data_IF_436366986866
#
_entry.id   IF_436366986866
#
_cell.length_a   1.000
_cell.length_b   1.000
_cell.length_c   1.000
_cell.angle_alpha   90.00
_cell.angle_beta   90.00
_cell.angle_gamma   90.00
#
_symmetry.space_group_name_H-M   'P 1'
#
loop_
_entity.id
_entity.type
_entity.pdbx_description
1 polymer ?
#
# COMPACT_ATOMS: atom_id res chain seq x y z
N UNK A 1 -13.19 -31.85 -14.83
CA UNK A 1 -12.85 -30.53 -15.18
C UNK A 1 -13.32 -29.52 -14.02
N UNK A 2 -12.95 -29.12 -13.31
CA UNK A 2 -13.09 -27.91 -12.24
C UNK A 2 -12.74 -26.34 -13.47
N UNK A 3 -13.50 -26.72 -14.39
CA UNK A 3 -13.81 -24.80 -15.04
C UNK A 3 -13.94 -23.32 -13.50
N UNK A 4 -12.55 -23.46 -13.52
CA UNK A 4 -12.50 -22.53 -12.44
C UNK A 4 -12.64 -21.20 -13.12
N UNK A 5 -13.76 -20.73 -13.00
CA UNK A 5 -14.48 -19.23 -14.07
C UNK A 5 -13.67 -18.60 -12.87
N UNK A 6 -12.82 -17.76 -13.37
CA UNK A 6 -12.11 -16.77 -12.83
C UNK A 6 -13.60 -15.57 -13.87
N UNK A 7 -14.38 -15.50 -13.17
CA UNK A 7 -15.80 -14.76 -13.85
C UNK A 7 -15.04 -12.98 -13.81
N UNK A 8 -13.75 -13.10 -14.78
CA UNK A 8 -13.40 -11.32 -15.04
C UNK A 8 -14.49 -10.74 -15.11
N UNK A 9 -14.06 -9.47 -14.61
CA UNK A 9 -15.16 -8.45 -14.65
C UNK A 9 -14.90 -7.81 -16.08
N UNK A 10 -15.99 -7.59 -16.81
CA UNK A 10 -15.54 -6.40 -18.20
C UNK A 10 -14.02 -5.79 -18.02
N UNK A 11 -14.07 -4.83 -16.69
CA UNK A 11 -12.96 -4.37 -16.67
C UNK A 11 -11.62 -4.60 -16.56
N UNK A 12 -11.71 -5.61 -16.30
CA UNK A 12 -10.28 -6.88 -16.25
C UNK A 12 -10.32 -7.14 -17.55
N UNK A 13 -10.95 -8.14 -18.10
CA UNK A 13 -11.05 -8.36 -19.26
C UNK A 13 -10.56 -7.32 -20.39
N UNK A 14 -11.10 -6.03 -20.39
CA UNK A 14 -10.35 -4.84 -21.16
C UNK A 14 -9.11 -4.65 -20.83
N UNK A 15 -8.80 -4.60 -19.53
CA UNK A 15 -7.28 -4.33 -19.24
C UNK A 15 -6.18 -5.32 -19.68
N UNK A 16 -6.33 -6.60 -19.83
CA UNK A 16 -6.31 -8.00 -20.56
C UNK A 16 -6.20 -7.47 -22.09
N UNK A 17 -7.13 -7.28 -22.67
CA UNK A 17 -7.43 -7.12 -24.08
C UNK A 17 -6.37 -5.76 -24.64
N UNK A 18 -6.47 -4.42 -23.80
CA UNK A 18 -6.12 -3.55 -24.08
C UNK A 18 -4.18 -3.71 -24.18
N UNK A 19 -3.75 -4.28 -23.46
CA UNK A 19 -2.43 -4.74 -23.33
C UNK A 19 -1.85 -6.10 -24.32
N UNK A 20 -2.92 -7.13 -25.24
CA UNK A 20 -2.52 -7.79 -25.35
C UNK A 20 -2.23 -7.06 -26.72
N UNK A 21 -3.51 -5.92 -26.87
CA UNK A 21 -3.35 -4.90 -28.30
C UNK A 21 -2.24 -4.68 -28.60
N UNK A 22 -1.66 -3.70 -27.75
CA UNK A 22 -0.32 -3.17 -27.58
C UNK A 22 0.85 -4.10 -27.54
N UNK A 23 0.81 -4.74 -27.46
CA UNK A 23 2.08 -5.55 -27.11
C UNK A 23 1.60 -6.24 -29.16
N UNK A 24 0.81 -6.82 -29.69
CA UNK A 24 0.26 -7.23 -30.89
C UNK A 24 0.70 -5.94 -32.16
N UNK A 25 0.55 -4.76 -31.65
CA UNK A 25 0.83 -3.58 -32.31
C UNK A 25 2.53 -3.05 -31.96
N UNK A 26 3.26 -4.17 -31.72
CA UNK A 26 4.95 -3.77 -31.42
C UNK A 26 5.34 -2.93 -30.40
N UNK A 27 4.17 -2.38 -29.35
CA UNK A 27 4.42 -1.64 -28.16
C UNK A 27 4.85 -2.69 -26.96
N UNK A 28 6.13 -2.59 -26.71
CA UNK A 28 6.29 -3.27 -25.37
C UNK A 28 6.70 -2.62 -24.10
N UNK A 29 5.80 -1.66 -24.22
CA UNK A 29 5.15 -1.39 -22.65
C UNK A 29 3.55 -0.83 -22.24
N UNK A 30 3.10 -1.65 -21.30
CA UNK A 30 1.96 -1.00 -20.95
C UNK A 30 1.81 -0.67 -19.30
N UNK A 31 0.56 0.53 -18.75
CA UNK A 31 0.52 0.77 -18.13
C UNK A 31 -1.05 0.56 -18.10
N UNK A 32 -1.18 -0.23 -16.60
CA UNK A 32 -2.28 -0.17 -16.36
C UNK A 32 -3.40 0.37 -14.44
N UNK A 33 -3.76 1.65 -14.93
CA UNK A 33 -4.19 2.52 -14.03
C UNK A 33 -5.43 1.98 -13.61
N UNK A 34 -5.43 1.41 -12.03
CA UNK A 34 -6.77 0.93 -11.66
C UNK A 34 -6.86 0.97 -10.22
N UNK A 35 -7.89 1.33 -9.60
CA UNK A 35 -8.24 1.45 -8.18
C UNK A 35 -8.11 0.78 -7.41
N UNK A 36 -7.13 1.11 -6.31
CA UNK A 36 -6.85 0.31 -5.89
C UNK A 36 -8.40 -0.94 -5.23
N UNK A 37 -8.34 -1.82 -4.80
CA UNK A 37 -9.00 -3.11 -4.87
C UNK A 37 -10.24 -3.39 -5.74
N UNK A 38 -9.86 -3.11 -7.14
CA UNK A 38 -10.42 -3.59 -8.42
C UNK A 38 -9.69 -5.12 -8.41
N UNK A 39 -8.86 -5.38 -8.07
CA UNK A 39 -8.13 -6.85 -8.18
C UNK A 39 -6.85 -6.78 -9.30
N UNK A 40 -6.32 -5.65 -9.47
CA UNK A 40 -4.95 -5.33 -10.46
C UNK A 40 -3.78 -6.74 -10.17
N UNK A 41 -3.89 -7.32 -9.24
CA UNK A 41 -3.14 -8.34 -9.06
C UNK A 41 -4.04 -9.76 -9.89
N UNK A 42 -5.09 -10.14 -9.61
CA UNK A 42 -5.86 -10.93 -9.99
C UNK A 42 -5.89 -10.64 -11.76
N UNK A 43 -6.37 -9.05 -12.12
CA UNK A 43 -6.01 -8.55 -13.56
C UNK A 43 -4.77 -9.50 -14.47
N UNK A 44 -3.34 -8.72 -13.88
CA UNK A 44 -2.21 -9.35 -14.38
C UNK A 44 -1.81 -10.84 -14.20
N UNK A 45 -2.17 -11.64 -13.26
CA UNK A 45 -2.69 -13.01 -13.25
C UNK A 45 -3.23 -13.75 -14.34
N UNK A 46 -4.95 -13.13 -14.45
CA UNK A 46 -5.19 -13.48 -15.68
C UNK A 46 -4.54 -13.31 -17.47
N UNK A 47 -3.69 -12.18 -17.26
CA UNK A 47 -2.97 -11.62 -18.70
C UNK A 47 -2.01 -12.59 -18.85
N UNK A 48 -1.11 -13.08 -17.32
CA UNK A 48 0.21 -13.98 -17.88
C UNK A 48 -0.19 -15.20 -17.94
N UNK A 49 -1.79 -15.72 -17.16
CA UNK A 49 -1.92 -16.72 -17.82
C UNK A 49 -2.50 -17.18 -19.66
N UNK A 50 -2.81 -16.44 -19.73
CA UNK A 50 -3.62 -15.99 -21.46
C UNK A 50 -2.04 -15.68 -22.21
N UNK A 51 -0.85 -15.40 -21.70
CA UNK A 51 0.12 -15.38 -22.72
C UNK A 51 1.40 -16.36 -22.11
N UNK A 52 0.58 -17.28 -21.27
CA UNK A 52 1.74 -18.43 -21.08
C UNK A 52 1.12 -19.33 -22.00
N UNK A 53 0.00 -19.39 -21.64
CA UNK A 53 -1.24 -20.77 -22.58
C UNK A 53 -1.04 -20.21 -24.12
N UNK A 54 -0.97 -19.40 -24.63
CA UNK A 54 -0.47 -19.02 -26.15
C UNK A 54 1.09 -18.67 -26.50
N UNK A 55 1.51 -19.58 -25.56
CA UNK A 55 3.20 -19.38 -25.70
C UNK A 55 4.03 -17.81 -26.02
N UNK A 56 3.48 -16.90 -25.61
CA UNK A 56 4.18 -15.07 -25.65
C UNK A 56 5.27 -15.70 -24.92
N UNK A 57 4.79 -15.93 -23.85
CA UNK A 57 5.81 -15.95 -22.17
C UNK A 57 5.87 -16.96 -21.49
N UNK A 58 7.18 -17.31 -21.60
CA UNK A 58 8.04 -18.75 -20.31
C UNK A 58 8.20 -18.21 -19.37
N UNK A 59 8.93 -17.03 -18.74
CA UNK A 59 9.45 -16.68 -17.97
C UNK A 59 9.21 -14.89 -17.73
N UNK A 60 8.44 -15.07 -16.40
CA UNK A 60 8.05 -14.10 -15.64
C UNK A 60 8.74 -13.14 -14.52
N UNK A 61 8.91 -11.87 -14.33
CA UNK A 61 9.70 -11.39 -13.79
C UNK A 61 8.54 -10.46 -12.46
N UNK A 62 7.96 -10.39 -11.67
CA UNK A 62 7.21 -9.57 -10.77
C UNK A 62 8.13 -8.86 -9.82
N UNK A 63 7.56 -7.72 -9.64
CA UNK A 63 8.34 -6.61 -8.73
C UNK A 63 7.64 -5.63 -8.49
N UNK A 64 7.93 -5.78 -6.75
CA UNK A 64 7.12 -4.75 -6.13
C UNK A 64 8.11 -4.16 -4.89
N UNK A 65 7.73 -3.18 -4.25
CA UNK A 65 8.30 -1.95 -3.37
C UNK A 65 8.77 -2.98 -2.20
N UNK A 66 7.45 -4.04 -1.55
CA UNK A 66 8.02 -4.51 -0.05
C UNK A 66 7.83 -6.08 -0.11
N UNK A 67 8.27 -6.79 0.78
CA UNK A 67 8.23 -8.11 0.48
C UNK A 67 7.07 -8.47 1.29
N UNK A 68 6.69 -7.82 1.76
CA UNK A 68 4.48 -8.48 1.96
C UNK A 68 4.30 -8.55 0.71
N UNK A 69 4.17 -7.55 0.11
CA UNK A 69 3.59 -7.07 -1.31
C UNK A 69 4.36 -8.27 -2.55
N UNK A 70 5.08 -8.92 -2.19
CA UNK A 70 6.23 -9.93 -2.70
C UNK A 70 5.42 -11.00 -2.52
N UNK A 71 5.25 -11.12 -1.16
CA UNK A 71 4.90 -12.59 -0.59
C UNK A 71 3.35 -12.89 -1.16
N UNK A 72 2.22 -11.50 -0.73
CA UNK A 72 0.97 -11.59 -1.09
C UNK A 72 0.97 -11.77 -2.81
N UNK A 73 1.49 -11.36 -3.43
CA UNK A 73 1.17 -11.44 -4.79
C UNK A 73 1.71 -13.44 -5.10
N UNK A 74 3.02 -13.90 -5.17
CA UNK A 74 3.49 -14.82 -5.00
C UNK A 74 2.54 -16.23 -4.49
N UNK A 75 1.78 -15.54 -3.15
CA UNK A 75 0.58 -16.62 -2.98
C UNK A 75 -0.70 -16.68 -3.68
N UNK A 76 -1.16 -15.42 -4.27
CA UNK A 76 -2.08 -14.79 -5.46
C UNK A 76 -2.12 -16.40 -6.81
N UNK A 77 -0.61 -15.84 -7.07
CA UNK A 77 -0.17 -16.59 -8.29
C UNK A 77 -0.27 -18.59 -7.75
N UNK A 78 0.41 -18.69 -6.83
CA UNK A 78 0.12 -20.28 -6.48
C UNK A 78 -1.11 -20.45 -6.17
N UNK A 79 -2.24 -19.56 -5.64
CA UNK A 79 -3.58 -20.15 -5.98
C UNK A 79 -4.53 -20.12 -7.14
N UNK A 80 -4.05 -19.40 -7.95
CA UNK A 80 -4.87 -19.08 -9.21
C UNK A 80 -4.23 -19.66 -10.22
N UNK A 81 -2.50 -20.00 -10.64
CA UNK A 81 -1.74 -20.84 -11.49
C UNK A 81 -1.34 -21.85 -10.60
N UNK A 82 -1.57 -22.89 -10.36
CA UNK A 82 -1.17 -23.87 -9.42
C UNK A 82 0.12 -24.19 -10.31
N UNK A 83 -0.08 -25.02 -11.51
CA UNK A 83 0.67 -25.66 -11.99
C UNK A 83 2.72 -24.47 -13.18
N UNK A 84 2.21 -23.26 -12.48
CA UNK A 84 2.95 -22.48 -12.30
C UNK A 84 4.04 -22.22 -11.37
N UNK A 85 5.56 -23.05 -11.65
CA UNK A 85 6.58 -22.67 -10.94
C UNK A 85 7.11 -21.36 -10.24
N UNK A 86 6.84 -21.56 -9.10
CA UNK A 86 6.86 -19.60 -8.61
C UNK A 86 8.15 -19.91 -7.47
N UNK A 87 8.96 -18.56 -7.28
CA UNK A 87 10.38 -18.65 -6.22
C UNK A 87 10.17 -17.24 -6.14
N UNK A 88 10.09 -16.95 -4.53
CA UNK A 88 10.43 -15.56 -3.91
C UNK A 88 12.01 -15.28 -3.43
N UNK A 89 12.47 -14.03 -4.44
CA UNK A 89 14.10 -14.19 -4.22
C UNK A 89 14.55 -13.80 -2.82
N UNK A 90 13.31 -13.05 -2.10
CA UNK A 90 13.67 -12.24 -1.01
C UNK A 90 13.70 -13.20 0.14
N UNK A 91 13.37 -13.97 -0.17
CA UNK A 91 13.19 -16.14 0.82
C UNK A 91 14.19 -17.23 0.39
N UNK A 92 14.19 -17.25 -0.78
CA UNK A 92 14.77 -18.11 -1.70
C UNK A 92 15.93 -17.90 -1.99
N UNK A 93 17.11 -17.47 -2.12
CA UNK A 93 18.15 -17.11 -2.70
C UNK A 93 18.86 -18.01 -3.72
N UNK A 94 18.43 -19.27 -3.81
CA UNK A 94 18.94 -20.48 -4.58
C UNK A 94 18.50 -20.82 -5.61
N UNK A 95 17.00 -20.80 -5.73
CA UNK A 95 15.84 -21.15 -6.73
C UNK A 95 15.71 -19.97 -8.02
N UNK A 96 16.45 -20.16 -9.12
CA UNK A 96 16.60 -19.62 -10.43
C UNK A 96 15.78 -20.16 -11.13
N UNK A 97 15.06 -21.08 -10.93
CA UNK A 97 14.95 -22.17 -12.46
C UNK A 97 13.02 -22.05 -12.47
N UNK A 98 12.46 -21.43 -11.55
CA UNK A 98 11.12 -20.97 -11.81
C UNK A 98 11.00 -20.31 -12.43
N UNK A 99 9.63 -20.54 -13.03
CA UNK A 99 9.17 -19.69 -14.64
C UNK A 99 8.57 -17.89 -14.21
N UNK A 100 8.07 -18.32 -12.92
CA UNK A 100 7.56 -16.63 -12.13
C UNK A 100 8.20 -16.15 -11.23
N UNK A 101 9.28 -15.26 -11.43
CA UNK A 101 10.37 -15.17 -10.27
C UNK A 101 9.65 -13.64 -9.66
N UNK A 102 9.33 -13.62 -8.23
CA UNK A 102 8.91 -12.75 -7.11
C UNK A 102 10.38 -11.70 -6.41
N UNK A 103 10.07 -10.47 -6.77
CA UNK A 103 11.18 -9.92 -6.27
C UNK A 103 10.94 -8.54 -5.88
N UNK A 104 11.51 -8.02 -4.36
CA UNK A 104 11.50 -6.64 -4.18
C UNK A 104 12.23 -6.11 -5.28
N UNK A 105 12.31 -4.66 -5.95
CA UNK A 105 13.20 -3.91 -6.76
C UNK A 105 14.64 -4.06 -6.10
N UNK A 106 14.80 -3.51 -4.54
CA UNK A 106 16.15 -3.55 -4.18
C UNK A 106 17.43 -4.53 -4.74
N UNK A 107 16.14 -6.19 -4.14
CA UNK A 107 16.90 -7.41 -4.15
C UNK A 107 17.08 -7.93 -5.42
N UNK A 108 16.25 -7.66 -6.68
CA UNK A 108 16.66 -7.50 -8.30
C UNK A 108 17.44 -6.97 -8.43
N UNK A 109 17.77 -5.12 -8.21
CA UNK A 109 18.75 -4.53 -8.91
C UNK A 109 20.76 -5.04 -8.13
N UNK A 110 20.34 -5.50 -6.55
CA UNK A 110 21.69 -6.15 -6.20
C UNK A 110 21.87 -7.75 -7.17
N UNK A 111 20.69 -8.15 -7.13
CA UNK A 111 21.13 -9.22 -7.86
C UNK A 111 21.64 -9.32 -9.62
N UNK A 112 21.46 -8.42 -10.22
CA UNK A 112 22.09 -8.26 -11.73
C UNK A 112 23.44 -7.14 -11.62
N UNK A 113 23.52 -6.30 -10.18
CA UNK A 113 24.46 -5.95 -10.09
C UNK A 113 25.66 -6.91 -9.65
N UNK A 114 26.00 -7.33 -8.85
CA UNK A 114 26.80 -8.23 -7.67
C UNK A 114 26.43 -9.46 -7.93
N UNK A 115 25.12 -10.44 -8.51
CA UNK A 115 25.62 -12.04 -8.05
C UNK A 115 26.59 -12.56 -9.61
N UNK A 116 27.29 -13.10 -9.54
CA UNK A 116 28.12 -14.17 -10.84
C UNK A 116 28.36 -15.28 -10.15
N UNK A 117 28.00 -16.36 -10.87
CA UNK A 117 28.51 -17.71 -10.80
C UNK A 117 29.71 -17.66 -11.58
N UNK A 118 30.23 -18.86 -11.65
CA UNK A 118 31.09 -19.43 -12.18
C UNK A 118 30.67 -19.63 -13.93
N UNK A 119 29.54 -19.59 -14.08
CA UNK A 119 29.23 -19.38 -15.48
C UNK A 119 28.32 -18.15 -15.82
N UNK A 120 28.95 -16.98 -15.07
CA UNK A 120 28.43 -15.52 -15.24
C UNK A 120 27.24 -14.93 -14.77
N UNK A 121 26.70 -13.98 -14.94
CA UNK A 121 25.46 -13.40 -14.06
C UNK A 121 24.48 -14.05 -13.73
N UNK A 122 23.57 -14.20 -12.64
CA UNK A 122 22.44 -15.49 -12.44
C UNK A 122 21.67 -15.13 -13.22
N UNK A 123 20.87 -14.12 -13.91
CA UNK A 123 19.86 -14.13 -15.23
C UNK A 123 20.70 -13.11 -16.25
N UNK A 124 20.51 -13.87 -17.43
CA UNK A 124 20.84 -13.01 -18.67
C UNK A 124 19.93 -11.96 -18.63
N UNK A 125 19.92 -11.03 -20.16
CA UNK A 125 19.20 -9.96 -19.81
C UNK A 125 18.29 -10.40 -21.26
N UNK A 126 17.89 -11.91 -21.51
CA UNK A 126 16.96 -12.27 -22.10
C UNK A 126 16.22 -13.45 -21.30
N UNK A 127 16.60 -13.25 -20.22
CA UNK A 127 16.11 -14.59 -19.32
C UNK A 127 14.62 -14.30 -18.84
N UNK A 128 13.85 -13.61 -18.79
CA UNK A 128 12.51 -12.86 -18.78
C UNK A 128 11.98 -12.61 -19.80
N UNK A 129 10.73 -12.70 -20.32
CA UNK A 129 9.77 -13.17 -21.36
C UNK A 129 8.90 -11.74 -20.82
N UNK A 130 8.92 -11.44 -19.48
CA UNK A 130 7.62 -10.38 -19.00
C UNK A 130 8.03 -9.91 -17.81
N UNK A 131 7.79 -8.65 -18.18
CA UNK A 131 8.53 -7.92 -16.50
C UNK A 131 7.12 -7.17 -15.76
N UNK A 132 6.70 -7.45 -14.97
CA UNK A 132 5.65 -6.75 -14.08
C UNK A 132 6.22 -6.02 -12.99
N UNK A 133 5.68 -4.99 -13.28
CA UNK A 133 5.99 -3.48 -11.60
C UNK A 133 4.91 -3.30 -11.35
N UNK A 134 4.93 -3.46 -10.18
CA UNK A 134 3.95 -3.06 -9.05
C UNK A 134 4.18 -1.52 -8.90
N UNK A 135 2.90 -0.95 -8.44
CA UNK A 135 3.66 0.22 -7.77
C UNK A 135 4.44 0.99 -9.49
N UNK A 136 4.16 1.24 -10.12
CA UNK A 136 5.15 1.80 -11.37
C UNK A 136 4.69 3.21 -11.60
N UNK A 137 5.27 4.10 -10.30
CA UNK A 137 5.79 5.36 -10.41
C UNK A 137 7.24 6.08 -10.57
N UNK A 138 7.20 7.02 -10.75
CA UNK A 138 8.15 8.11 -11.37
C UNK A 138 9.61 7.48 -10.07
N UNK A 139 9.19 7.44 -8.68
CA UNK A 139 10.61 7.53 -7.95
C UNK A 139 11.01 5.76 -7.90
N UNK A 140 10.21 4.83 -8.06
CA UNK A 140 10.62 3.51 -8.24
C UNK A 140 11.47 3.41 -9.12
N UNK A 141 11.25 4.02 -10.79
CA UNK A 141 11.67 3.66 -12.35
C UNK A 141 13.10 4.66 -12.02
N UNK A 142 12.74 5.87 -11.53
CA UNK A 142 14.45 6.83 -11.61
C UNK A 142 16.02 5.86 -10.48
N UNK A 143 15.39 5.02 -9.34
CA UNK A 143 15.91 4.41 -8.33
C UNK A 143 16.58 3.51 -8.67
N UNK A 144 15.56 2.71 -9.95
CA UNK A 144 15.88 0.92 -10.10
C UNK A 144 15.61 1.08 -11.98
N UNK A 145 16.21 2.08 -12.77
CA UNK A 145 16.37 1.93 -13.85
C UNK A 145 16.92 1.03 -14.61
N UNK A 146 18.26 0.56 -13.82
CA UNK A 146 19.10 -0.25 -14.47
C UNK A 146 18.39 -2.11 -14.49
N UNK A 147 17.28 -2.17 -13.75
CA UNK A 147 16.94 -3.26 -13.94
C UNK A 147 15.72 -3.36 -15.31
N UNK A 148 15.32 -2.04 -15.86
CA UNK A 148 14.42 -1.83 -17.00
C UNK A 148 15.12 -1.92 -18.14
N UNK A 149 16.27 -1.27 -18.16
CA UNK A 149 17.90 -1.46 -19.49
C UNK A 149 18.39 -2.41 -19.29
N UNK A 150 18.55 -3.13 -18.41
CA UNK A 150 18.96 -4.86 -18.29
C UNK A 150 18.04 -6.03 -19.08
N UNK A 151 17.24 -6.03 -18.61
CA UNK A 151 15.96 -6.91 -18.91
C UNK A 151 15.51 -6.64 -20.06
N UNK A 152 15.85 -7.28 -21.57
CA UNK A 152 14.90 -7.16 -22.85
C UNK A 152 13.84 -8.31 -22.99
N UNK A 153 12.70 -7.38 -21.92
CA UNK A 153 11.70 -7.86 -22.28
C UNK A 153 10.25 -7.01 -21.79
N UNK A 154 8.98 -7.30 -22.53
CA UNK A 154 8.19 -6.28 -22.35
C UNK A 154 7.82 -5.89 -20.79
N UNK A 155 7.38 -5.07 -20.94
CA UNK A 155 6.49 -4.36 -19.77
C UNK A 155 5.72 -3.83 -19.27
N UNK A 156 5.06 -4.26 -18.34
CA UNK A 156 3.67 -3.84 -17.51
C UNK A 156 3.69 -3.69 -16.68
N UNK A 157 3.48 -2.31 -15.89
CA UNK A 157 3.49 -1.21 -15.03
C UNK A 157 1.88 -1.21 -14.77
N UNK A 158 2.14 -1.65 -12.94
CA UNK A 158 0.49 -1.44 -12.39
C UNK A 158 0.60 0.06 -11.45
N UNK A 159 -0.40 0.49 -11.29
CA UNK A 159 -1.11 2.03 -10.33
C UNK A 159 -1.97 1.94 -9.92
N UNK A 160 -2.05 2.42 -8.88
CA UNK A 160 -3.53 2.58 -8.16
C UNK A 160 -3.96 4.68 -8.39
N UNK A 161 -2.64 5.35 -8.06
CA UNK A 161 -2.75 6.53 -9.01
C UNK A 161 -3.54 6.98 -9.88
N UNK A 162 -4.60 7.84 -9.60
CA UNK A 162 -5.63 8.59 -10.58
C UNK A 162 -4.56 8.92 -12.28
N UNK A 163 -4.75 8.91 -13.08
CA UNK A 163 -4.50 9.12 -14.31
C UNK A 163 -3.93 10.72 -14.46
N UNK A 164 -4.29 11.21 -13.89
CA UNK A 164 -4.36 13.02 -13.56
C UNK A 164 -3.34 13.34 -12.80
N UNK A 165 -2.54 12.15 -11.38
CA UNK A 165 -1.82 12.51 -10.35
C UNK A 165 -0.68 12.05 -10.78
N UNK A 166 -0.46 10.54 -12.04
CA UNK A 166 0.37 10.14 -12.31
C UNK A 166 1.29 11.47 -13.36
N UNK A 167 2.79 10.93 -12.60
CA UNK A 167 3.78 11.98 -12.87
C UNK A 167 4.24 11.60 -14.43
N UNK A 168 4.47 13.21 -14.99
CA UNK A 168 4.23 13.18 -16.98
C UNK A 168 5.46 12.02 -17.24
N UNK A 169 6.52 12.08 -16.25
CA UNK A 169 7.28 10.83 -16.80
C UNK A 169 7.68 9.78 -16.66
N UNK A 170 6.49 9.44 -15.62
CA UNK A 170 6.03 7.63 -15.80
C UNK A 170 5.36 7.57 -17.36
N UNK A 171 4.51 8.75 -17.72
CA UNK A 171 4.17 7.78 -18.86
C UNK A 171 5.19 7.85 -20.19
N UNK A 172 6.05 8.78 -20.12
CA UNK A 172 7.56 9.34 -20.80
C UNK A 172 7.41 7.78 -21.04
N UNK A 173 8.46 7.14 -19.61
CA UNK A 173 8.58 6.17 -19.42
C UNK A 173 7.72 4.59 -19.75
N UNK A 174 6.74 4.80 -20.30
CA UNK A 174 6.07 3.76 -20.59
C UNK A 174 5.23 3.80 -22.32
N UNK A 175 6.08 5.33 -22.82
CA UNK A 175 6.02 5.67 -23.68
C UNK A 175 4.71 5.97 -24.44
N UNK A 176 4.35 6.27 -23.52
CA UNK A 176 2.21 7.09 -23.96
C UNK A 176 2.71 8.20 -23.72
N UNK A 177 1.11 8.50 -24.16
CA UNK A 177 0.83 10.00 -24.33
C UNK A 177 0.67 10.54 -22.93
N UNK A 178 1.13 11.66 -22.35
CA UNK A 178 0.17 12.40 -20.49
C UNK A 178 -1.18 12.34 -20.38
N UNK A 179 -1.46 11.66 -19.19
CA UNK A 179 -2.91 11.58 -18.91
C UNK A 179 -3.47 10.14 -19.80
N UNK A 180 -2.49 9.65 -20.56
CA UNK A 180 -3.62 8.79 -21.64
C UNK A 180 -3.03 7.20 -21.30
N UNK A 181 -3.10 6.40 -20.16
CA UNK A 181 -2.61 5.00 -20.07
C UNK A 181 -3.03 3.88 -20.88
N UNK A 182 -2.44 3.00 -20.86
CA UNK A 182 -2.49 1.55 -21.77
C UNK A 182 -4.03 1.44 -21.72
N UNK A 183 -4.36 1.25 -20.01
CA UNK A 183 -6.46 0.63 -19.79
C UNK A 183 -5.63 1.94 -18.26
N UNK A 184 -7.79 2.55 -18.26
CA UNK A 184 -7.62 3.06 -17.02
C UNK A 184 -8.92 2.45 -16.83
N UNK A 185 -9.05 2.31 -14.89
CA UNK A 185 -10.54 1.88 -14.57
C UNK A 185 -10.27 2.72 -13.08
N UNK A 186 -10.78 3.70 -13.35
CA UNK A 186 -10.72 4.94 -11.97
C UNK A 186 -11.92 4.55 -10.33
N UNK A 187 -11.49 4.85 -9.62
CA UNK A 187 -12.21 4.89 -7.91
C UNK A 187 -13.76 5.02 -8.72
N UNK A 188 -13.82 6.36 -9.38
CA UNK A 188 -15.31 6.89 -9.73
C UNK A 188 -15.73 6.00 -10.31
N UNK A 189 -15.02 5.10 -11.27
CA UNK A 189 -15.96 3.91 -12.15
C UNK A 189 -16.18 3.28 -11.42
N UNK A 190 -15.32 2.44 -11.17
CA UNK A 190 -15.65 0.83 -9.95
C UNK A 190 -16.72 1.51 -9.23
N UNK A 191 -17.02 2.87 -8.52
CA UNK A 191 -17.70 3.24 -7.29
C UNK A 191 -19.47 3.61 -8.14
N UNK A 192 -19.42 3.43 -9.58
CA UNK A 192 -20.65 3.60 -10.24
C UNK A 192 -20.66 2.70 -10.76
N UNK A 193 -19.81 1.73 -11.22
CA UNK A 193 -20.36 0.18 -11.50
C UNK A 193 -20.39 -0.58 -10.68
N UNK A 194 -20.65 -0.23 -9.23
CA UNK A 194 -21.13 -1.30 -7.78
C UNK A 194 -19.92 -2.41 -7.79
N UNK A 195 -18.50 -2.04 -8.02
CA UNK A 195 -17.66 -2.73 -7.77
C UNK A 195 -16.81 -2.73 -6.26
N UNK A 196 -16.79 -1.30 -6.14
CA UNK A 196 -16.18 -0.62 -5.30
C UNK A 196 -16.75 0.38 -3.85
N UNK A 197 -16.70 0.41 -3.29
CA UNK A 197 -18.05 1.51 -2.37
C UNK A 197 -17.56 2.94 -2.26
N UNK A 198 -18.11 3.66 -2.42
CA UNK A 198 -17.43 5.30 -1.85
C UNK A 198 -17.24 5.20 -0.62
N UNK A 199 -16.49 6.40 -0.11
CA UNK A 199 -15.77 6.60 1.19
C UNK A 199 -16.76 8.09 1.74
N UNK A 200 -16.81 8.16 3.51
CA UNK A 200 -17.04 9.31 3.56
C UNK A 200 -16.64 9.93 4.09
N UNK A 201 -15.79 11.63 3.77
CA UNK A 201 -14.67 11.54 5.01
C UNK A 201 -15.09 12.55 6.11
N UNK A 202 -14.95 12.26 7.33
CA UNK A 202 -14.87 13.09 8.19
C UNK A 202 -13.78 13.62 8.74
N UNK A 203 -13.85 15.08 8.71
CA UNK A 203 -12.80 16.07 9.11
C UNK A 203 -12.87 16.23 10.46
N UNK A 204 -12.31 15.93 11.62
CA UNK A 204 -11.72 16.27 12.70
C UNK A 204 -10.96 17.42 13.03
N UNK A 205 -11.40 18.63 12.18
CA UNK A 205 -10.85 19.84 12.87
C UNK A 205 -10.39 20.27 14.10
N UNK A 206 -8.94 20.34 14.87
CA UNK A 206 -8.61 20.36 15.31
C UNK A 206 -8.01 21.87 15.29
N UNK A 207 -8.78 22.09 16.10
CA UNK A 207 -8.55 24.71 16.04
C UNK A 207 -7.03 24.95 16.05
N UNK A 208 -6.49 24.19 16.86
CA UNK A 208 -4.73 24.87 17.06
C UNK A 208 -4.10 24.35 15.55
N UNK A 209 -4.41 23.39 14.76
CA UNK A 209 -4.08 23.40 13.34
C UNK A 209 -4.16 23.77 12.66
N UNK A 210 -5.14 25.18 12.37
CA UNK A 210 -5.62 26.04 11.99
C UNK A 210 -4.60 27.23 12.01
N UNK A 211 -5.36 27.51 13.57
CA UNK A 211 -5.06 28.57 14.03
C UNK A 211 -3.42 28.86 15.02
N UNK A 212 -2.42 27.94 14.68
CA UNK A 212 -1.52 27.98 15.86
C UNK A 212 -1.89 27.41 17.45
N UNK A 213 -0.52 27.31 18.22
CA UNK A 213 -1.53 27.75 19.77
C UNK A 213 -0.85 29.22 20.07
N UNK A 214 -1.56 29.85 21.10
CA UNK A 214 -1.31 31.32 21.36
C UNK A 214 -1.53 30.53 22.88
N UNK A 215 -0.11 30.55 23.76
CA UNK A 215 -0.03 30.21 25.21
C UNK A 215 -1.13 30.60 26.28
N UNK A 216 -1.41 31.98 25.82
CA UNK A 216 -2.38 32.66 26.65
C UNK A 216 -3.73 32.61 26.63
N UNK A 217 -4.24 31.81 25.68
CA UNK A 217 -5.55 31.10 25.17
C UNK A 217 -5.86 30.00 26.07
N UNK A 218 -4.25 28.88 26.70
CA UNK A 218 -4.93 27.63 27.02
C UNK A 218 -4.93 27.68 28.00
N UNK A 219 -5.81 26.13 28.94
CA UNK A 219 -6.13 26.35 30.30
C UNK A 219 -5.13 26.32 30.97
N UNK A 220 -5.07 25.89 32.37
CA UNK A 220 -3.90 25.48 32.86
C UNK A 220 -3.46 24.53 32.87
N UNK A 221 -4.03 22.92 32.81
CA UNK A 221 -3.44 22.04 32.16
C UNK A 221 -3.09 21.95 31.13
N UNK A 222 -3.34 22.90 29.78
CA UNK A 222 -2.49 22.87 28.86
C UNK A 222 -1.46 23.21 28.71
N UNK A 223 -1.32 24.15 29.48
CA UNK A 223 -0.04 25.29 30.15
C UNK A 223 1.03 24.31 30.56
N UNK A 224 0.43 23.63 31.30
CA UNK A 224 1.77 22.53 31.66
C UNK A 224 2.32 21.84 31.12
N UNK A 225 1.73 21.55 29.98
CA UNK A 225 2.14 20.50 28.41
C UNK A 225 2.91 21.03 27.45
N UNK A 226 2.48 22.53 27.38
CA UNK A 226 2.97 23.46 26.33
C UNK A 226 3.95 23.36 27.23
N UNK A 227 4.47 24.24 28.27
CA UNK A 227 5.40 24.05 29.14
C UNK A 227 6.85 23.27 28.88
N UNK A 228 6.32 21.71 29.09
CA UNK A 228 7.04 20.30 29.04
C UNK A 228 7.34 20.33 28.23
N UNK A 229 6.91 21.13 26.99
CA UNK A 229 7.39 20.39 25.21
C UNK A 229 7.89 21.69 24.90
N UNK A 230 7.27 23.32 24.89
CA UNK A 230 8.22 23.72 24.36
C UNK A 230 9.06 24.70 24.91
N UNK A 231 9.63 24.32 26.05
CA UNK A 231 10.45 25.13 26.84
C UNK A 231 11.86 24.77 26.37
N UNK A 232 12.66 26.12 25.81
CA UNK A 232 14.11 25.69 25.56
C UNK A 232 15.10 25.59 26.54
N UNK A 233 16.38 25.33 26.23
CA UNK A 233 17.11 24.88 27.12
C UNK A 233 17.68 26.12 27.86
N UNK A 234 16.87 27.39 27.66
CA UNK A 234 17.13 29.00 28.66
C UNK A 234 15.87 29.02 29.83
N UNK A 235 14.99 27.88 29.23
CA UNK A 235 13.61 27.97 30.08
C UNK A 235 12.56 29.35 29.68
N UNK A 236 12.83 29.53 28.13
CA UNK A 236 12.06 30.34 27.37
C UNK A 236 10.84 29.69 26.49
N UNK A 237 9.50 29.86 26.82
CA UNK A 237 8.71 29.76 26.51
C UNK A 237 8.22 30.59 24.90
N UNK A 238 7.87 30.03 23.63
CA UNK A 238 7.45 30.48 22.74
C UNK A 238 5.99 31.06 22.70
N UNK A 239 5.90 32.45 23.01
CA UNK A 239 4.23 33.28 22.81
C UNK A 239 3.37 32.28 21.96
N UNK A 240 3.79 32.33 21.06
CA UNK A 240 2.78 31.39 19.57
C UNK A 240 3.74 30.37 18.76
N UNK A 241 2.91 29.33 18.56
CA UNK A 241 3.79 28.20 17.93
C UNK A 241 2.98 28.24 16.94
N UNK A 242 3.79 27.85 15.42
CA UNK A 242 3.05 28.53 14.23
C UNK A 242 2.82 27.07 13.60
N UNK A 243 1.61 26.97 13.01
CA UNK A 243 1.47 25.11 12.59
C UNK A 243 1.96 24.71 12.36
N UNK A 244 3.33 24.46 11.44
CA UNK A 244 4.41 24.40 11.03
C UNK A 244 5.58 23.11 12.12
N UNK A 245 5.25 23.63 13.52
CA UNK A 245 5.89 23.46 14.66
C UNK A 245 4.99 22.72 15.59
N UNK A 246 3.60 22.25 15.00
CA UNK A 246 2.41 21.65 15.54
C UNK A 246 2.63 20.15 15.41
N UNK A 247 3.47 19.81 14.92
CA UNK A 247 3.62 17.80 14.31
C UNK A 247 3.89 17.90 15.91
N UNK A 248 4.63 18.36 16.87
CA UNK A 248 4.99 17.57 18.47
C UNK A 248 3.53 17.38 18.88
N UNK A 249 2.59 18.25 18.84
CA UNK A 249 1.59 18.42 19.72
C UNK A 249 0.38 17.32 19.44
N UNK A 250 0.75 16.33 18.17
CA UNK A 250 0.00 15.62 17.47
C UNK A 250 0.30 14.35 18.35
N UNK A 251 1.32 14.30 19.41
CA UNK A 251 1.82 12.92 20.48
C UNK A 251 0.65 13.46 21.54
N UNK A 252 0.46 14.73 21.98
CA UNK A 252 -0.73 15.15 22.98
C UNK A 252 -1.40 13.83 23.47
N UNK A 253 -1.74 13.23 24.76
CA UNK A 253 -2.83 12.38 25.01
C UNK A 253 -4.27 12.96 24.58
N UNK A 254 -4.44 14.51 24.72
CA UNK A 254 -5.79 14.93 24.53
C UNK A 254 -6.08 14.94 23.44
N UNK A 255 -5.56 15.46 22.41
CA UNK A 255 -5.17 14.43 20.95
C UNK A 255 -6.23 13.43 20.57
N UNK A 256 -4.57 12.74 21.12
CA UNK A 256 -5.09 11.13 20.74
C UNK A 256 -6.70 10.45 21.47
N UNK A 257 -6.58 11.05 22.85
CA UNK A 257 -8.31 10.40 23.28
C UNK A 257 -9.55 11.55 22.56
N UNK A 258 -9.27 12.55 21.86
CA UNK A 258 -10.63 12.86 21.13
C UNK A 258 -10.70 12.40 20.21
N UNK A 259 -9.53 11.62 19.36
CA UNK A 259 -9.94 11.24 18.26
C UNK A 259 -10.09 9.79 18.42
N UNK A 260 -9.75 9.38 19.15
CA UNK A 260 -10.12 7.46 19.84
C UNK A 260 -11.54 8.26 20.25
N UNK A 261 -11.85 8.80 20.99
CA UNK A 261 -13.51 9.13 21.30
C UNK A 261 -14.41 9.38 20.00
N UNK A 262 -13.91 9.93 19.60
CA UNK A 262 -14.51 10.11 17.82
C UNK A 262 -14.80 9.32 16.91
N UNK A 263 -13.78 8.04 16.95
CA UNK A 263 -14.06 6.77 16.32
C UNK A 263 -14.65 5.78 17.11
N UNK A 264 -14.43 6.18 18.47
CA UNK A 264 -15.53 4.90 19.13
C UNK A 264 -16.97 5.36 18.86
N UNK A 265 -17.15 7.02 19.07
CA UNK A 265 -18.69 6.76 19.24
C UNK A 265 -18.97 7.34 17.73
N UNK A 266 -18.48 7.42 16.51
CA UNK A 266 -18.77 7.72 15.16
C UNK A 266 -18.48 7.11 13.87
N UNK A 267 -17.70 6.16 14.19
CA UNK A 267 -16.85 4.94 13.14
C UNK A 267 -17.99 4.31 13.22
N UNK A 268 -17.94 3.06 12.15
CA UNK A 268 -18.95 2.85 11.28
C UNK A 268 -18.97 1.03 12.52
N UNK A 269 -20.11 0.75 12.76
CA UNK A 269 -19.68 -0.47 13.57
C UNK A 269 -20.71 -1.80 12.69
N UNK A 270 -20.10 -2.55 13.77
CA UNK A 270 -20.93 -4.14 13.38
C UNK A 270 -21.80 -4.66 14.45
N UNK A 271 -22.38 -5.51 14.10
CA UNK A 271 -23.41 -6.31 15.01
C UNK A 271 -24.07 -5.40 15.41
N UNK A 272 -25.15 -5.05 14.54
CA UNK A 272 -26.25 -4.11 15.10
C UNK A 272 -25.62 -3.08 15.68
N UNK A 273 -24.66 -2.61 15.80
CA UNK A 273 -23.93 -1.13 16.56
C UNK A 273 -23.26 -1.39 17.52
N UNK A 274 -23.00 -2.53 18.08
CA UNK A 274 -22.40 -3.22 19.34
C UNK A 274 -21.07 -2.85 19.28
N UNK A 275 -20.23 -3.51 17.70
CA UNK A 275 -18.98 -3.50 18.03
C UNK A 275 -18.27 -2.67 16.69
N UNK A 276 -17.09 -1.82 17.04
CA UNK A 276 -16.69 -1.11 16.52
C UNK A 276 -16.39 -2.27 14.95
N UNK A 277 -16.31 -1.83 13.28
CA UNK A 277 -15.59 -2.24 12.40
C UNK A 277 -14.38 -2.52 12.44
N UNK A 278 -13.35 -3.46 11.87
CA UNK A 278 -12.22 -3.15 11.80
C UNK A 278 -11.67 -2.10 10.95
N UNK A 279 -10.90 -1.20 11.85
CA UNK A 279 -10.19 0.07 11.80
C UNK A 279 -8.92 -0.29 11.24
N UNK A 280 -8.17 0.55 11.23
CA UNK A 280 -6.82 1.19 10.82
C UNK A 280 -6.33 2.57 11.12
N UNK A 281 -5.73 2.75 11.71
CA UNK A 281 -5.32 4.03 12.44
C UNK A 281 -3.58 4.43 12.23
N UNK A 282 -3.50 5.36 11.18
CA UNK A 282 -2.12 5.48 10.66
C UNK A 282 -1.41 6.53 11.42
N UNK A 283 0.01 6.18 12.21
CA UNK A 283 0.06 6.88 12.97
C UNK A 283 1.91 7.74 12.37
N UNK A 284 2.40 8.57 12.88
CA UNK A 284 3.69 9.43 12.10
C UNK A 284 4.52 8.39 12.46
N UNK A 285 5.09 7.99 13.54
CA UNK A 285 5.83 6.77 13.71
C UNK A 285 5.76 5.55 14.46
N UNK A 286 6.57 4.86 14.97
CA UNK A 286 6.70 3.81 15.96
C UNK A 286 6.21 4.35 17.71
N UNK A 287 6.92 5.49 17.61
CA UNK A 287 6.80 5.95 18.85
C UNK A 287 5.22 6.72 19.66
N UNK A 288 4.91 7.48 18.26
CA UNK A 288 3.38 7.77 18.32
C UNK A 288 2.24 6.92 17.83
N UNK A 289 2.36 5.24 17.57
CA UNK A 289 1.98 4.38 17.25
C UNK A 289 1.61 3.39 18.97
N UNK A 290 2.70 3.51 19.31
CA UNK A 290 3.16 3.07 21.11
C UNK A 290 2.11 4.04 21.96
N UNK A 291 2.14 5.35 21.66
CA UNK A 291 1.24 5.92 22.57
C UNK A 291 0.05 6.05 22.58
N UNK A 292 -0.71 5.97 20.93
CA UNK A 292 -2.20 5.79 20.75
C UNK A 292 -2.44 4.52 21.34
N UNK A 293 -1.59 3.34 21.17
CA UNK A 293 -1.56 2.03 21.40
C UNK A 293 -2.13 2.32 23.72
N UNK A 294 -1.47 3.01 24.03
CA UNK A 294 -1.55 3.32 25.67
C UNK A 294 -2.72 4.12 25.79
N UNK A 295 -2.66 5.16 25.50
CA UNK A 295 -3.99 6.26 25.30
C UNK A 295 -5.24 5.18 25.46
N UNK A 296 -5.34 4.69 24.32
CA UNK A 296 -6.74 3.43 23.96
C UNK A 296 -6.86 2.62 25.25
N UNK A 297 -5.56 1.88 25.47
CA UNK A 297 -5.65 0.63 26.67
C UNK A 297 -6.06 1.80 28.00
N UNK A 298 -5.35 2.92 28.18
CA UNK A 298 -6.08 3.83 29.54
C UNK A 298 -7.65 4.38 29.40
N UNK A 299 -7.88 4.05 28.00
CA UNK A 299 -9.60 5.33 28.65
C UNK A 299 -10.40 3.86 27.98
N UNK A 300 -9.94 2.50 27.26
CA UNK A 300 -11.24 1.57 27.11
C UNK A 300 -10.00 0.38 27.97
N UNK A 301 -10.06 0.17 29.43
CA UNK A 301 -9.10 -0.72 29.90
C UNK A 301 -10.49 -2.33 29.58
N UNK A 302 -11.61 -2.22 29.18
CA UNK A 302 -12.36 -3.38 29.34
C UNK A 302 -12.41 -3.95 27.69
N UNK A 303 -11.57 -3.64 26.87
CA UNK A 303 -10.92 -4.43 25.55
C UNK A 303 -9.91 -4.69 25.22
N UNK A 304 -9.26 -5.36 26.53
CA UNK A 304 -8.43 -6.10 26.00
C UNK A 304 -7.93 -6.51 24.68
N UNK A 305 -6.64 -6.46 23.90
CA UNK A 305 -6.18 -6.79 22.78
C UNK A 305 -7.25 -6.36 21.78
N UNK A 306 -7.73 -5.33 21.79
CA UNK A 306 -8.71 -5.07 20.74
C UNK A 306 -7.98 -3.91 19.54
N UNK A 307 -7.11 -3.35 19.89
CA UNK A 307 -6.05 -2.69 19.44
C UNK A 307 -4.54 -3.10 19.68
N UNK A 308 -4.42 -3.12 18.47
CA UNK A 308 -2.62 -3.45 18.76
C UNK A 308 -1.94 -2.83 17.29
N UNK A 309 -0.47 -2.43 17.89
CA UNK A 309 0.53 -1.42 17.04
C UNK A 309 0.97 -3.20 16.04
N UNK A 310 1.02 -2.62 14.49
CA UNK A 310 1.29 -3.34 13.22
C UNK A 310 2.37 -2.71 12.29
N UNK A 311 3.80 -2.83 12.84
CA UNK A 311 5.09 -1.97 12.31
C UNK A 311 5.90 -3.20 11.96
N UNK A 312 6.72 -2.64 10.84
CA UNK A 312 8.09 -3.22 10.71
C UNK A 312 9.07 -3.48 11.93
N UNK A 313 9.00 -3.03 12.96
CA UNK A 313 9.61 -3.35 13.97
C UNK A 313 9.29 -4.43 14.55
N UNK A 314 8.42 -5.45 14.39
CA UNK A 314 7.66 -6.44 14.90
C UNK A 314 8.18 -7.51 14.05
N UNK A 315 8.62 -8.77 15.02
CA UNK A 315 9.47 -10.01 14.98
C UNK A 315 8.57 -10.86 13.98
N UNK A 316 6.75 -10.54 13.81
CA UNK A 316 6.17 -11.66 13.49
C UNK A 316 4.76 -10.91 12.82
N UNK A 317 5.07 -9.77 12.11
CA UNK A 317 4.38 -8.82 11.31
C UNK A 317 3.34 -9.28 10.28
N UNK A 318 4.05 -10.16 9.29
CA UNK A 318 2.80 -10.89 8.67
C UNK A 318 1.92 -11.73 9.53
N UNK A 319 2.06 -12.33 10.87
CA UNK A 319 1.13 -13.00 11.68
C UNK A 319 -0.07 -12.28 12.05
N UNK A 320 0.51 -10.80 12.46
CA UNK A 320 -0.21 -9.77 12.96
C UNK A 320 -1.52 -9.12 11.91
N UNK A 321 -0.82 -9.04 10.73
CA UNK A 321 -2.12 -9.17 9.46
C UNK A 321 -2.76 -9.57 9.26
N UNK A 322 -2.23 -11.36 9.26
CA UNK A 322 -3.33 -12.33 8.83
C UNK A 322 -4.11 -12.35 10.18
N UNK A 323 -3.70 -12.31 11.34
CA UNK A 323 -4.85 -12.25 12.24
C UNK A 323 -5.93 -11.20 12.21
N UNK A 324 -5.43 -9.88 11.38
CA UNK A 324 -5.99 -8.86 11.55
C UNK A 324 -7.14 -9.07 10.62
N UNK A 325 -6.52 -9.36 9.56
CA UNK A 325 -7.16 -9.88 8.32
C UNK A 325 -8.41 -10.89 8.41
N UNK A 326 -8.56 -11.72 9.35
CA UNK A 326 -9.48 -12.25 9.77
C UNK A 326 -10.81 -11.64 10.51
N UNK A 327 -12.30 -11.66 9.66
CA UNK A 327 -12.98 -10.47 10.50
C UNK A 327 -13.49 -11.30 12.23
N UNK A 328 -12.76 -12.74 12.31
CA UNK A 328 -13.63 -13.06 13.85
C UNK A 328 -12.45 -13.03 14.55
N UNK A 329 -11.20 -12.48 14.14
CA UNK A 329 -10.10 -12.45 15.48
C UNK A 329 -9.89 -10.94 15.69
N UNK A 330 -9.08 -10.79 16.88
CA UNK A 330 -8.86 -9.44 17.10
C UNK A 330 -7.23 -9.22 16.67
N UNK A 331 -6.56 -7.87 16.34
CA UNK A 331 -6.98 -6.62 16.92
C UNK A 331 -8.32 -6.66 15.86
N UNK A 332 -9.15 -5.58 16.39
CA UNK A 332 -10.13 -4.94 15.64
C UNK A 332 -9.86 -3.60 15.40
N UNK A 333 -8.58 -3.00 15.86
CA UNK A 333 -8.06 -1.85 15.33
C UNK A 333 -6.36 -2.22 15.49
N UNK A 334 -6.04 -1.79 14.24
CA UNK A 334 -4.41 -1.72 14.09
C UNK A 334 -3.95 -0.76 13.78
N UNK A 335 -2.83 -0.39 14.47
CA UNK A 335 -2.22 1.10 14.44
C UNK A 335 -0.66 0.95 13.83
N UNK A 336 -0.79 1.41 12.77
CA UNK A 336 0.08 1.19 11.62
C UNK A 336 1.31 2.63 11.71
N UNK A 337 2.26 2.64 11.21
CA UNK A 337 2.82 3.30 10.03
C UNK A 337 3.32 3.46 8.96
N UNK A 338 3.31 3.05 8.18
CA UNK A 338 3.57 3.12 6.83
C UNK A 338 2.89 1.46 6.35
N UNK A 339 3.16 0.47 7.51
CA UNK A 339 3.06 -1.07 6.80
C UNK A 339 1.84 -1.27 6.21
N UNK A 340 0.47 -1.12 6.45
CA UNK A 340 -0.55 -0.69 6.22
C UNK A 340 -0.84 0.37 5.07
N UNK A 341 -0.34 1.21 4.59
CA UNK A 341 -0.30 1.87 3.47
C UNK A 341 -0.80 1.68 2.34
N UNK A 342 -0.48 0.40 1.72
CA UNK A 342 -0.60 0.33 0.04
C UNK A 342 -0.46 -1.85 0.10
N UNK A 343 -0.97 -2.05 -0.92
CA UNK A 343 -1.60 -3.70 -1.21
C UNK A 343 -1.83 -4.10 -0.26
N UNK A 344 -2.19 -4.15 0.98
CA UNK A 344 -3.02 -5.42 2.08
C UNK A 344 -4.69 -5.15 1.67
N UNK A 345 -4.73 -6.74 1.53
CA UNK A 345 -6.24 -6.75 1.45
C UNK A 345 -7.27 -7.17 2.62
N UNK A 346 -7.54 -6.34 2.99
CA UNK A 346 -8.32 -6.58 4.04
C UNK A 346 -9.83 -6.10 4.02
N UNK A 347 -10.78 -6.97 3.20
CA UNK A 347 -12.11 -6.49 2.97
C UNK A 347 -12.94 -5.78 3.76
N UNK A 348 -12.79 -5.83 5.41
CA UNK A 348 -13.27 -5.72 6.21
C UNK A 348 -13.05 -4.60 7.11
N UNK A 349 -12.06 -3.83 6.55
CA UNK A 349 -12.13 -2.47 6.79
C UNK A 349 -13.30 -1.52 6.65
N UNK A 350 -13.47 -1.16 7.45
CA UNK A 350 -14.85 -0.22 7.74
C UNK A 350 -14.11 1.46 8.11
N UNK A 351 -12.99 1.67 8.89
CA UNK A 351 -13.28 3.09 9.02
C UNK A 351 -11.30 3.16 8.96
N UNK A 352 -10.74 4.01 8.49
CA UNK A 352 -9.54 4.84 8.53
C UNK A 352 -9.34 5.69 9.27
N UNK A 353 -8.53 6.02 10.25
CA UNK A 353 -8.20 7.37 10.92
C UNK A 353 -6.91 7.53 10.41
N UNK A 354 -6.39 8.97 9.94
CA UNK A 354 -5.06 9.73 10.08
C UNK A 354 -4.81 10.63 10.65
N UNK A 355 -3.59 10.18 11.82
CA UNK A 355 -2.62 11.14 12.56
C UNK A 355 -1.71 11.89 11.72
N UNK A 356 -1.41 11.69 10.11
CA UNK A 356 -0.82 11.89 9.56
C UNK A 356 -1.51 12.76 7.96
N UNK A 357 -0.58 13.85 7.93
CA UNK A 357 -1.00 14.38 6.28
C UNK A 357 -0.78 13.56 5.40
N UNK A 358 -1.67 12.96 4.70
CA UNK A 358 -2.26 12.28 3.83
C UNK A 358 -1.56 12.63 2.30
N UNK A 359 -0.75 12.29 1.59
CA UNK A 359 -0.43 13.21 -0.07
C UNK A 359 -0.73 11.98 -1.09
N UNK A 360 -1.51 10.97 -0.91
CA UNK A 360 -1.87 10.33 -1.80
C UNK A 360 -3.45 9.52 -1.28
N UNK A 361 -3.76 9.66 -2.56
CA UNK A 361 -5.46 8.99 -2.80
C UNK A 361 -5.49 7.65 -2.51
N UNK A 362 -4.41 6.64 -3.07
CA UNK A 362 -4.22 5.94 -3.02
C UNK A 362 -4.23 4.97 -1.46
N UNK A 363 -3.80 5.57 -0.44
CA UNK A 363 -4.31 4.95 1.04
C UNK A 363 -5.81 5.44 1.61
N UNK A 364 -6.24 6.06 0.99
CA UNK A 364 -8.06 6.44 1.12
C UNK A 364 -8.79 5.26 0.24
N UNK A 365 -7.89 4.43 -0.47
CA UNK A 365 -8.80 3.32 -1.44
C UNK A 365 -8.88 1.78 -1.30
N UNK A 366 -7.94 2.27 0.10
CA UNK A 366 -7.70 0.71 1.04
C UNK A 366 -9.19 0.70 1.65
#
# INVERSE_FOLDING_TARGET
GSEMCIRDSYYQEGAIKATCDAFTRNRRKALLVMATGSGKTRTVIALCNVLLQHGWVKNILFLADRNSLVTQAKRSFVNLLPDLSVTNLCEEKDNYTAHCVFSTYQTMYNVIDSVQDENGKLFTCGHFDLVICDEAHRSVYNKYKDIFNYFDAPLVGLTATPKDEIDKNTYEIFELENGVPTYGYELAQAVKDGYLVDFLSVETKLKFIEEGIVYDALSDEEKQIYESTFEDENGELPERIDSSKLNEWVFNEDTISKVLNTLMTKGIKIDYGNKLGKTIIFAKNHDHAEKILEVFNKEYPHLPGFAKVIDNYMTYAQSAIDEFSDPKKLPQIAISVDMLDTGIDVPEVLNLVFFKKVMSLSLIHI
#
